data_IF_646135424581
#
_entry.id   IF_646135424581
#
_cell.length_a   1.000
_cell.length_b   1.000
_cell.length_c   1.000
_cell.angle_alpha   90.00
_cell.angle_beta   90.00
_cell.angle_gamma   90.00
#
_symmetry.space_group_name_H-M   'P 1'
#
loop_
_entity.id
_entity.type
_entity.pdbx_description
1 polymer ?
#
# COMPACT_ATOMS: atom_id res chain seq x y z
N UNK A 1 5.09 15.22 -6.53
CA UNK A 1 4.41 14.69 -7.55
C UNK A 1 4.74 13.51 -7.92
N UNK A 2 2.95 12.72 -8.73
CA UNK A 2 3.34 11.52 -8.48
C UNK A 2 3.87 11.38 -10.28
N UNK A 3 4.68 10.03 -10.47
CA UNK A 3 5.39 10.39 -11.40
C UNK A 3 5.14 8.84 -11.99
N UNK A 4 4.00 8.41 -11.94
CA UNK A 4 3.33 7.20 -12.28
C UNK A 4 1.87 7.10 -12.79
N UNK A 5 1.51 6.45 -13.84
CA UNK A 5 -0.25 6.16 -13.75
C UNK A 5 -0.24 4.84 -14.46
N UNK A 6 -1.41 4.63 -13.52
CA UNK A 6 -2.29 3.20 -13.87
C UNK A 6 -1.73 2.51 -15.48
N UNK A 7 -1.62 2.71 -16.06
CA UNK A 7 -1.37 1.88 -17.56
C UNK A 7 0.34 2.19 -18.36
N UNK A 8 0.65 2.10 -17.42
CA UNK A 8 2.29 2.28 -18.08
C UNK A 8 2.32 1.16 -18.31
N UNK A 9 3.80 1.07 -19.53
CA UNK A 9 3.83 -0.37 -20.44
C UNK A 9 4.73 -0.84 -19.38
N UNK A 10 4.59 -2.56 -19.78
CA UNK A 10 5.41 -3.45 -18.50
C UNK A 10 6.92 -3.62 -19.76
N UNK A 11 7.69 -2.38 -19.22
CA UNK A 11 9.09 -2.45 -20.52
C UNK A 11 10.01 -2.56 -19.31
N UNK A 12 9.78 -2.24 -18.70
CA UNK A 12 10.89 -2.05 -17.38
C UNK A 12 12.12 -1.18 -17.57
N UNK A 13 11.20 0.30 -18.10
CA UNK A 13 12.06 1.47 -18.27
C UNK A 13 11.50 3.07 -17.40
N UNK A 14 10.60 2.69 -16.41
CA UNK A 14 10.32 3.54 -15.44
C UNK A 14 11.48 4.30 -14.72
N UNK A 15 12.45 3.75 -14.43
CA UNK A 15 13.64 4.12 -13.45
C UNK A 15 14.17 4.87 -14.05
N UNK A 16 14.85 4.31 -15.68
CA UNK A 16 15.32 5.01 -16.50
C UNK A 16 15.17 6.32 -17.21
N UNK A 17 13.70 6.21 -17.07
CA UNK A 17 12.72 7.17 -17.59
C UNK A 17 12.63 8.69 -16.57
N UNK A 18 12.37 8.14 -15.60
CA UNK A 18 12.25 9.28 -13.87
C UNK A 18 13.91 9.86 -13.93
N UNK A 19 15.09 8.85 -13.82
CA UNK A 19 16.19 9.39 -14.01
C UNK A 19 16.81 10.32 -14.93
N UNK A 20 16.28 10.16 -16.06
CA UNK A 20 17.24 10.57 -17.39
C UNK A 20 15.68 12.13 -17.45
N UNK A 21 14.53 12.22 -16.51
CA UNK A 21 14.02 13.63 -16.70
C UNK A 21 14.51 14.52 -15.21
N UNK A 22 15.12 13.75 -14.66
CA UNK A 22 15.10 14.53 -12.79
C UNK A 22 15.75 15.87 -13.09
N UNK A 23 16.71 16.28 -14.39
CA UNK A 23 16.87 17.59 -14.30
C UNK A 23 15.45 18.72 -14.56
N UNK A 24 14.72 18.05 -15.65
CA UNK A 24 14.15 19.06 -16.05
C UNK A 24 12.66 18.95 -14.71
N UNK A 25 12.46 18.03 -14.06
CA UNK A 25 11.63 18.31 -12.81
C UNK A 25 12.08 18.80 -12.20
N UNK A 26 13.45 19.15 -11.37
CA UNK A 26 13.79 20.48 -10.71
C UNK A 26 14.00 21.41 -11.42
N UNK A 27 14.37 21.64 -12.89
CA UNK A 27 13.88 22.91 -13.79
C UNK A 27 12.49 24.05 -13.38
N UNK A 28 11.70 22.88 -13.97
CA UNK A 28 10.19 22.93 -13.44
C UNK A 28 9.87 23.31 -11.79
N UNK A 29 10.56 22.99 -11.01
CA UNK A 29 10.33 23.49 -9.77
C UNK A 29 9.75 21.87 -8.66
N UNK A 30 9.85 20.47 -9.58
CA UNK A 30 9.41 19.69 -8.41
C UNK A 30 10.65 19.46 -7.48
N UNK A 31 9.87 19.15 -6.22
CA UNK A 31 11.23 18.75 -5.02
C UNK A 31 11.18 17.71 -4.75
N UNK A 32 9.87 17.18 -4.72
CA UNK A 32 9.40 15.74 -4.79
C UNK A 32 8.74 14.42 -5.22
N UNK A 33 9.63 13.34 -5.44
CA UNK A 33 8.31 12.88 -6.62
C UNK A 33 7.91 11.60 -5.51
N UNK A 34 6.59 11.09 -6.06
CA UNK A 34 6.23 9.60 -5.07
C UNK A 34 6.53 8.86 -6.87
N UNK A 35 6.96 7.58 -6.23
CA UNK A 35 7.22 6.44 -7.29
C UNK A 35 6.48 5.08 -6.80
N UNK A 36 5.79 4.47 -7.62
CA UNK A 36 4.56 3.24 -7.51
C UNK A 36 5.40 2.33 -6.78
N UNK A 37 4.77 0.98 -5.96
CA UNK A 37 5.54 0.47 -5.29
C UNK A 37 6.92 -0.57 -6.19
N UNK A 38 7.79 -0.48 -5.35
CA UNK A 38 9.35 -0.97 -6.09
C UNK A 38 9.73 -2.25 -5.96
N UNK A 39 8.64 -3.17 -5.30
CA UNK A 39 9.10 -4.48 -5.09
C UNK A 39 8.39 -5.23 -5.31
N UNK A 40 8.51 -6.66 -5.32
CA UNK A 40 7.73 -7.72 -5.95
C UNK A 40 6.40 -8.12 -6.29
N UNK A 41 5.55 -7.76 -7.09
CA UNK A 41 4.30 -7.95 -7.31
C UNK A 41 4.37 -9.70 -7.74
N UNK A 42 2.79 -10.18 -7.90
CA UNK A 42 2.38 -11.69 -8.29
C UNK A 42 2.99 -12.05 -9.59
N UNK A 43 2.14 -11.06 -10.52
CA UNK A 43 2.88 -10.93 -11.79
C UNK A 43 3.97 -9.92 -12.11
N UNK A 44 4.39 -9.86 -13.01
CA UNK A 44 5.61 -9.29 -14.02
C UNK A 44 4.94 -7.40 -14.67
N UNK A 45 3.70 -7.63 -14.77
CA UNK A 45 3.11 -6.78 -15.14
C UNK A 45 2.29 -5.74 -14.36
N UNK A 46 2.12 -6.10 -13.33
CA UNK A 46 1.24 -5.85 -12.30
C UNK A 46 1.68 -4.24 -11.81
N UNK A 47 1.32 -3.17 -11.27
CA UNK A 47 1.40 -2.36 -10.86
C UNK A 47 2.40 -2.13 -9.54
N UNK A 48 2.28 -3.18 -8.82
CA UNK A 48 2.98 -3.30 -7.59
C UNK A 48 1.94 -3.80 -6.52
N UNK A 49 1.10 -3.42 -6.70
CA UNK A 49 -0.52 -3.60 -5.86
C UNK A 49 -0.61 -4.79 -5.14
N UNK A 50 -0.38 -5.87 -5.99
CA UNK A 50 -0.55 -7.48 -5.58
C UNK A 50 0.62 -7.67 -5.14
N UNK A 51 1.13 -7.07 -4.10
CA UNK A 51 2.33 -7.52 -3.18
C UNK A 51 2.58 -8.64 -2.84
N UNK A 52 3.84 -9.31 -3.46
CA UNK A 52 4.37 -10.81 -3.48
C UNK A 52 5.38 -10.77 -2.46
N UNK A 53 6.75 -9.78 -2.83
CA UNK A 53 8.02 -9.82 -1.60
C UNK A 53 8.29 -8.72 -1.71
N UNK A 54 8.05 -8.11 -0.21
CA UNK A 54 8.46 -6.89 0.20
C UNK A 54 10.29 -6.49 0.12
N UNK A 55 10.94 -7.54 0.14
CA UNK A 55 12.28 -7.41 0.08
C UNK A 55 12.78 -7.69 -1.33
N UNK A 56 11.63 -7.62 -2.17
CA UNK A 56 12.59 -8.09 -3.88
C UNK A 56 12.18 -6.65 -4.46
N UNK A 57 13.13 -5.94 -4.58
CA UNK A 57 13.21 -4.68 -5.40
C UNK A 57 13.51 -5.14 -6.99
N UNK A 58 13.09 -6.22 -7.53
CA UNK A 58 13.67 -6.44 -8.83
C UNK A 58 15.28 -7.01 -8.61
N UNK A 59 15.60 -7.56 -7.72
CA UNK A 59 17.12 -8.61 -7.54
C UNK A 59 16.82 -10.05 -8.03
N UNK A 60 15.81 -10.50 -7.66
CA UNK A 60 15.77 -12.08 -7.53
C UNK A 60 14.72 -12.70 -8.62
N UNK A 61 15.25 -13.52 -9.26
CA UNK A 61 14.04 -14.37 -10.05
C UNK A 61 13.69 -15.38 -9.52
N UNK A 62 11.73 -14.61 -9.35
CA UNK A 62 10.79 -14.54 -8.75
C UNK A 62 9.65 -13.93 -9.05
N UNK A 63 8.58 -14.57 -9.63
CA UNK A 63 7.14 -14.94 -10.44
C UNK A 63 7.53 -14.92 -11.98
N UNK A 64 8.60 -15.76 -12.24
CA UNK A 64 8.99 -15.72 -13.63
C UNK A 64 10.13 -14.36 -14.24
N UNK A 65 10.29 -13.45 -13.13
CA UNK A 65 11.34 -12.29 -13.93
C UNK A 65 12.15 -11.97 -12.24
N UNK A 66 13.35 -11.14 -12.74
CA UNK A 66 14.12 -10.29 -11.85
C UNK A 66 13.37 -9.31 -11.63
N UNK A 67 13.34 -8.43 -13.16
CA UNK A 67 13.00 -6.93 -12.27
C UNK A 67 11.60 -7.01 -12.11
N UNK A 68 10.86 -5.73 -11.51
CA UNK A 68 9.65 -5.55 -11.74
C UNK A 68 9.01 -4.96 -12.30
N UNK A 69 7.75 -4.27 -12.90
CA UNK A 69 7.45 -3.37 -13.90
C UNK A 69 8.35 -2.65 -14.34
N UNK A 70 8.70 -1.92 -13.41
CA UNK A 70 9.52 -1.04 -13.66
C UNK A 70 10.84 -0.81 -13.85
N UNK A 71 11.25 -1.64 -13.46
CA UNK A 71 13.16 -1.97 -13.66
C UNK A 71 13.69 -2.55 -12.70
N UNK A 72 15.28 -3.00 -12.75
CA UNK A 72 16.02 -3.82 -11.49
C UNK A 72 16.14 -2.36 -10.31
N UNK A 73 16.44 -3.17 -9.65
CA UNK A 73 17.18 -2.50 -7.96
C UNK A 73 18.16 -1.62 -8.38
N UNK A 74 18.94 -2.24 -9.43
CA UNK A 74 20.42 -1.17 -9.36
C UNK A 74 19.50 0.05 -10.26
N UNK A 75 18.99 -0.07 -11.27
CA UNK A 75 18.28 0.73 -11.90
C UNK A 75 17.07 2.02 -11.09
N UNK A 76 16.56 1.28 -9.60
CA UNK A 76 16.16 2.35 -8.85
C UNK A 76 16.64 2.81 -7.90
N UNK A 77 18.02 2.37 -7.53
CA UNK A 77 18.96 3.10 -6.86
C UNK A 77 19.72 4.38 -7.35
N UNK A 78 20.50 3.19 -8.85
CA UNK A 78 20.92 4.81 -9.54
C UNK A 78 19.60 6.19 -10.26
N UNK A 79 18.44 5.52 -10.30
CA UNK A 79 17.27 6.62 -10.09
C UNK A 79 17.14 7.82 -8.68
N UNK A 80 17.17 7.33 -7.89
CA UNK A 80 16.78 8.11 -6.60
C UNK A 80 18.10 9.01 -6.23
N UNK A 81 19.35 8.34 -6.28
CA UNK A 81 20.97 9.24 -6.43
C UNK A 81 20.49 10.36 -7.57
N UNK A 82 20.09 10.08 -8.71
CA UNK A 82 20.37 11.14 -9.62
C UNK A 82 18.87 12.15 -9.21
N UNK A 83 17.72 11.69 -8.52
CA UNK A 83 16.94 12.63 -8.10
C UNK A 83 17.69 13.79 -6.93
N UNK A 84 18.02 13.12 -5.80
CA UNK A 84 18.67 13.69 -4.64
C UNK A 84 19.39 14.50 -5.32
N UNK A 85 20.65 14.05 -6.08
CA UNK A 85 21.81 15.11 -6.89
C UNK A 85 21.21 16.76 -7.39
N UNK A 86 19.92 16.41 -7.97
CA UNK A 86 19.00 17.51 -8.50
C UNK A 86 17.91 18.08 -7.05
N UNK A 87 18.09 17.56 -5.91
CA UNK A 87 17.45 18.24 -4.58
C UNK A 87 15.68 17.51 -4.64
N UNK A 88 15.93 16.60 -5.47
CA UNK A 88 14.38 16.51 -5.46
C UNK A 88 13.83 15.20 -4.34
N UNK A 89 13.47 15.24 -3.32
CA UNK A 89 13.04 13.98 -2.21
C UNK A 89 11.91 13.05 -3.06
N UNK A 90 12.64 11.44 -2.37
CA UNK A 90 11.59 9.93 -3.03
C UNK A 90 11.01 10.00 -2.28
N UNK A 91 9.62 9.51 -2.32
CA UNK A 91 8.51 8.85 -1.55
C UNK A 91 8.43 7.94 -2.22
N UNK A 92 8.24 6.68 -1.51
CA UNK A 92 8.60 5.00 -2.05
C UNK A 92 6.61 4.94 -1.84
N UNK A 93 5.65 3.91 -2.64
CA UNK A 93 4.46 3.61 -2.39
C UNK A 93 4.39 2.57 -1.44
N UNK A 94 3.68 2.19 -0.23
CA UNK A 94 3.78 1.10 0.58
C UNK A 94 2.38 0.83 0.24
N UNK A 95 2.38 -0.42 0.64
CA UNK A 95 1.52 -1.35 0.02
C UNK A 95 1.52 -2.67 1.67
N UNK A 96 0.88 -2.29 2.52
CA UNK A 96 0.92 -3.30 3.83
C UNK A 96 -0.51 -4.01 4.46
N UNK A 97 -1.42 -3.45 3.73
CA UNK A 97 -3.13 -3.91 3.64
C UNK A 97 -2.72 -5.42 3.17
N UNK A 98 -2.18 -5.92 2.66
CA UNK A 98 -2.54 -7.28 1.82
C UNK A 98 -1.23 -7.92 1.48
N UNK A 99 -1.25 -9.45 1.12
CA UNK A 99 -0.55 -9.98 0.01
C UNK A 99 -1.55 -10.48 -0.99
N UNK A 100 -0.47 -10.82 -2.23
CA UNK A 100 -0.86 -11.78 -3.23
C UNK A 100 0.16 -12.62 -3.77
N UNK A 101 -0.27 -13.75 -4.43
CA UNK A 101 0.13 -14.76 -5.31
C UNK A 101 1.34 -15.52 -4.46
N UNK A 102 0.45 -16.04 -3.52
CA UNK A 102 1.18 -17.29 -3.03
C UNK A 102 2.08 -18.58 -3.49
N UNK A 103 2.89 -18.69 -3.14
CA UNK A 103 3.62 -20.02 -3.52
C UNK A 103 2.86 -21.04 -3.21
N UNK A 104 2.39 -21.52 -1.91
CA UNK A 104 1.64 -22.80 -2.31
C UNK A 104 0.47 -22.55 -1.41
N UNK A 105 -0.85 -23.66 -1.40
CA UNK A 105 -1.93 -23.52 -0.46
C UNK A 105 -1.74 -24.02 0.45
N UNK A 106 -2.64 -23.70 1.67
CA UNK A 106 -2.85 -24.27 2.83
C UNK A 106 -4.53 -24.58 3.50
N UNK A 107 -4.52 -25.34 4.03
CA UNK A 107 -5.94 -25.46 4.69
C UNK A 107 -6.34 -24.77 6.11
N UNK A 108 -7.27 -24.38 6.34
CA UNK A 108 -7.74 -23.50 7.43
C UNK A 108 -9.42 -23.33 7.77
N UNK A 109 -9.87 -23.22 8.68
CA UNK A 109 -11.08 -22.71 9.02
C UNK A 109 -10.90 -21.38 8.82
N UNK A 110 -12.61 -20.98 8.26
CA UNK A 110 -13.04 -19.59 8.19
C UNK A 110 -14.24 -19.35 8.22
N UNK A 111 -14.77 -18.40 8.71
CA UNK A 111 -16.18 -18.14 8.17
C UNK A 111 -16.33 -16.62 6.94
N UNK A 112 -17.26 -17.23 6.68
CA UNK A 112 -18.25 -16.31 5.55
C UNK A 112 -18.91 -15.26 6.13
N UNK A 113 -18.20 -14.08 5.70
CA UNK A 113 -18.78 -12.87 5.99
C UNK A 113 -19.68 -11.88 4.99
N UNK A 114 -20.65 -11.62 5.20
CA UNK A 114 -21.68 -10.63 4.71
C UNK A 114 -20.45 -9.31 4.16
N UNK A 115 -20.53 -8.94 2.53
CA UNK A 115 -19.64 -7.84 1.88
C UNK A 115 -20.35 -6.84 2.76
N UNK A 116 -21.31 -6.60 2.98
CA UNK A 116 -22.12 -5.16 3.26
C UNK A 116 -22.15 -4.79 4.99
N UNK A 117 -22.08 -6.05 5.04
CA UNK A 117 -21.71 -6.41 7.23
C UNK A 117 -20.99 -7.07 7.63
N UNK A 118 -19.65 -6.76 7.32
CA UNK A 118 -18.38 -7.52 8.28
C UNK A 118 -17.78 -9.00 8.89
N UNK A 119 -19.43 -7.82 10.06
CA UNK A 119 -19.31 -8.09 11.46
C UNK A 119 -20.46 -9.20 11.27
N UNK A 120 -21.14 -9.71 10.50
CA UNK A 120 -21.93 -10.89 10.11
C UNK A 120 -21.63 -12.10 9.19
N UNK A 121 -21.22 -13.48 10.46
CA UNK A 121 -20.89 -14.21 9.37
C UNK A 121 -22.68 -14.88 8.92
N UNK A 122 -22.25 -15.12 7.31
CA UNK A 122 -23.07 -15.93 6.91
C UNK A 122 -23.14 -17.35 7.01
N UNK A 123 -22.68 -18.17 7.92
CA UNK A 123 -23.12 -19.26 8.01
C UNK A 123 -22.13 -19.76 9.23
N UNK A 124 -21.92 -20.92 9.53
CA UNK A 124 -20.87 -21.86 10.49
C UNK A 124 -19.52 -22.34 10.17
N UNK A 125 -18.63 -21.77 10.48
CA UNK A 125 -17.09 -22.57 10.61
C UNK A 125 -17.05 -23.41 9.83
N UNK A 126 -15.80 -23.15 8.19
CA UNK A 126 -15.60 -24.50 7.63
C UNK A 126 -14.30 -24.54 6.97
N UNK A 127 -13.83 -25.78 6.67
CA UNK A 127 -12.04 -25.73 5.92
C UNK A 127 -12.29 -25.38 5.04
N UNK A 128 -11.30 -24.13 4.09
CA UNK A 128 -11.14 -23.95 2.80
C UNK A 128 -9.32 -24.16 2.71
N UNK A 129 -9.39 -23.87 1.00
CA UNK A 129 -7.74 -24.12 1.19
C UNK A 129 -7.35 -23.08 0.38
N UNK A 130 -6.73 -22.09 0.74
CA UNK A 130 -6.28 -20.28 0.22
C UNK A 130 -4.83 -20.34 -0.28
N UNK A 131 -4.29 -19.98 -0.71
CA UNK A 131 -3.25 -19.19 -1.28
C UNK A 131 -2.21 -18.16 -0.41
N UNK A 132 -1.77 -18.64 1.05
CA UNK A 132 -1.68 -18.12 2.06
C UNK A 132 0.23 -18.45 2.39
N UNK A 133 0.58 -19.60 1.97
CA UNK A 133 1.89 -19.66 1.97
C UNK A 133 3.47 -19.19 1.21
N UNK A 134 4.14 -18.40 2.10
CA UNK A 134 4.84 -17.52 1.23
C UNK A 134 6.21 -17.89 1.55
N UNK A 135 7.00 -18.67 0.76
CA UNK A 135 8.31 -19.28 0.66
C UNK A 135 9.42 -18.52 -0.02
N UNK A 136 9.12 -17.37 -1.01
CA UNK A 136 9.96 -16.27 -1.12
C UNK A 136 11.75 -17.01 -2.37
N UNK A 137 11.32 -18.60 -2.54
CA UNK A 137 12.12 -19.28 -3.30
C UNK A 137 13.48 -18.95 -4.06
N UNK A 138 13.09 -17.75 -4.49
CA UNK A 138 14.22 -17.17 -5.22
C UNK A 138 15.01 -16.15 -4.41
N UNK A 139 14.77 -15.56 -3.81
CA UNK A 139 15.46 -14.85 -2.54
C UNK A 139 16.06 -15.57 -1.36
N UNK A 140 15.48 -16.24 -0.97
CA UNK A 140 15.96 -17.05 -0.16
C UNK A 140 15.65 -16.51 1.02
N UNK A 141 16.73 -16.70 2.02
CA UNK A 141 16.64 -15.45 3.28
C UNK A 141 17.29 -14.56 3.15
N UNK A 142 17.72 -14.00 2.02
CA UNK A 142 17.80 -12.64 1.83
C UNK A 142 17.35 -11.80 2.19
N UNK A 143 18.12 -10.76 3.53
CA UNK A 143 17.55 -9.47 3.84
C UNK A 143 16.69 -10.26 4.87
N UNK A 144 15.82 -11.06 4.83
CA UNK A 144 14.18 -11.43 6.47
C UNK A 144 14.48 -13.47 5.76
N UNK A 145 14.26 -13.95 6.87
CA UNK A 145 13.71 -15.37 7.03
C UNK A 145 13.10 -15.37 7.40
N UNK A 146 11.90 -15.03 7.34
CA UNK A 146 10.34 -14.68 7.72
C UNK A 146 9.57 -15.16 6.67
N UNK A 147 8.25 -16.31 6.82
CA UNK A 147 7.49 -16.88 6.47
C UNK A 147 6.41 -16.76 6.18
N UNK A 148 5.90 -16.07 5.89
CA UNK A 148 4.44 -16.31 5.56
C UNK A 148 3.51 -17.57 5.66
N UNK A 149 2.52 -17.97 6.67
CA UNK A 149 1.40 -18.96 6.66
C UNK A 149 0.30 -17.87 6.73
N UNK A 150 -1.24 -19.26 6.82
CA UNK A 150 -2.01 -18.57 7.02
C UNK A 150 -2.68 -18.07 8.10
N UNK A 151 -2.10 -18.42 9.27
CA UNK A 151 -1.57 -17.39 10.31
C UNK A 151 -0.83 -16.26 10.70
N UNK A 152 -0.98 -15.84 9.78
CA UNK A 152 -0.48 -14.21 9.68
C UNK A 152 -1.14 -13.30 9.18
N UNK A 153 -2.51 -14.00 8.36
CA UNK A 153 -3.71 -13.19 7.96
C UNK A 153 -5.01 -13.12 9.14
N UNK A 154 -5.46 -12.07 8.75
CA UNK A 154 -7.06 -12.08 9.04
C UNK A 154 -8.12 -12.61 8.88
N UNK A 155 -7.94 -12.30 6.91
CA UNK A 155 -8.78 -12.74 5.89
C UNK A 155 -8.31 -13.05 4.58
N UNK A 156 -8.91 -13.68 3.80
CA UNK A 156 -8.92 -14.49 2.44
C UNK A 156 -9.77 -14.13 1.50
N UNK A 157 -9.36 -13.84 0.37
CA UNK A 157 -10.50 -13.11 -0.95
C UNK A 157 -10.81 -14.51 -1.85
N UNK A 158 -10.46 -15.68 -1.44
CA UNK A 158 -10.50 -16.76 -2.90
C UNK A 158 -10.22 -18.05 -1.77
N UNK A 159 -11.16 -19.48 -2.29
CA UNK A 159 -11.20 -20.53 -1.47
C UNK A 159 -11.02 -21.70 -2.83
N UNK A 160 -9.77 -22.00 -2.97
CA UNK A 160 -9.00 -22.36 -4.22
C UNK A 160 -10.07 -23.70 -3.97
N UNK A 161 -10.10 -25.17 -2.94
CA UNK A 161 -10.54 -25.99 -3.11
C UNK A 161 -12.11 -26.11 -3.82
N UNK A 162 -12.84 -25.18 -4.11
CA UNK A 162 -14.23 -24.76 -4.71
C UNK A 162 -13.67 -23.77 -5.42
N UNK A 163 -12.83 -23.07 -5.84
CA UNK A 163 -12.37 -22.07 -7.19
C UNK A 163 -13.60 -20.85 -6.74
N UNK A 164 -13.69 -20.21 -5.90
CA UNK A 164 -14.71 -19.22 -5.88
C UNK A 164 -14.16 -18.11 -4.59
N UNK A 165 -14.81 -17.20 -4.99
CA UNK A 165 -14.20 -15.65 -4.05
C UNK A 165 -15.42 -15.31 -2.65
N UNK A 166 -15.14 -15.19 -2.38
CA UNK A 166 -15.98 -14.53 -1.45
C UNK A 166 -14.89 -13.46 -0.06
N UNK A 167 -15.68 -13.29 1.38
CA UNK A 167 -14.73 -12.74 2.50
C UNK A 167 -14.60 -13.35 3.25
N UNK A 168 -13.81 -14.12 2.97
CA UNK A 168 -13.69 -15.61 4.86
C UNK A 168 -12.75 -14.97 5.98
N UNK A 169 -13.18 -14.46 6.41
CA UNK A 169 -12.54 -14.68 7.75
C UNK A 169 -11.68 -15.81 8.57
N UNK A 170 -11.23 -15.56 8.64
CA UNK A 170 -9.60 -16.80 9.28
C UNK A 170 -10.06 -17.18 10.67
N UNK A 171 -10.20 -18.16 11.08
CA UNK A 171 -10.52 -18.65 12.33
C UNK A 171 -9.16 -19.72 13.21
N UNK A 172 -9.26 -18.93 14.88
CA UNK A 172 -8.87 -19.49 15.31
C UNK A 172 -8.28 -18.66 16.83
N UNK A 173 -7.41 -18.78 17.80
CA UNK A 173 -6.85 -18.17 18.59
C UNK A 173 -6.64 -16.65 18.29
N UNK A 174 -7.06 -15.53 18.99
CA UNK A 174 -6.66 -14.69 18.80
C UNK A 174 -7.05 -14.19 17.38
N UNK A 175 -7.95 -14.80 16.38
CA UNK A 175 -8.05 -13.91 15.01
C UNK A 175 -9.78 -13.37 14.71
N UNK A 176 -9.67 -12.25 14.27
CA UNK A 176 -10.84 -11.31 14.49
C UNK A 176 -9.82 -10.16 13.49
N UNK A 177 -11.04 -9.35 12.71
CA UNK A 177 -10.93 -8.42 12.19
C UNK A 177 -10.27 -7.66 12.97
N UNK A 178 -8.98 -6.68 12.36
CA UNK A 178 -8.69 -5.40 13.30
C UNK A 178 -9.89 -4.62 13.47
N UNK A 179 -9.59 -4.00 14.81
CA UNK A 179 -10.31 -2.63 15.30
C UNK A 179 -9.06 -1.46 14.77
N UNK A 180 -9.49 -0.19 14.75
CA UNK A 180 -9.31 1.08 14.74
C UNK A 180 -9.01 1.24 12.74
N UNK A 181 -9.73 0.71 12.49
CA UNK A 181 -10.32 0.79 11.08
C UNK A 181 -11.52 1.72 10.75
N UNK A 182 -11.59 1.73 9.54
CA UNK A 182 -13.45 2.10 9.11
C UNK A 182 -13.95 1.12 9.36
N UNK A 183 -15.21 2.00 9.86
CA UNK A 183 -16.51 1.67 9.89
C UNK A 183 -17.20 1.33 9.46
N UNK A 184 -17.04 1.58 8.14
CA UNK A 184 -18.11 1.24 6.59
C UNK A 184 -18.03 -0.46 6.14
N UNK A 185 -18.97 -0.84 5.66
CA UNK A 185 -19.44 -1.80 6.16
C UNK A 185 -19.23 -2.80 7.38
N UNK A 186 -19.39 -2.13 8.14
CA UNK A 186 -19.16 -2.31 9.26
C UNK A 186 -18.05 -2.26 10.32
N UNK A 187 -17.02 -3.08 9.56
CA UNK A 187 -15.61 -3.24 9.69
C UNK A 187 -14.57 -3.38 8.18
N UNK A 188 -14.04 -2.65 7.94
CA UNK A 188 -13.75 -2.46 6.56
C UNK A 188 -11.88 -3.06 6.80
N UNK A 189 -11.33 -3.57 7.49
CA UNK A 189 -10.82 -4.16 7.60
C UNK A 189 -9.84 -5.31 6.14
N UNK A 190 -11.03 -6.37 6.03
CA UNK A 190 -10.12 -6.54 4.77
C UNK A 190 -10.35 -5.81 3.77
N UNK A 191 -9.73 -5.62 2.46
CA UNK A 191 -10.00 -5.04 1.08
C UNK A 191 -9.88 -5.99 0.48
N UNK A 192 -8.90 -6.67 0.31
CA UNK A 192 -8.72 -7.94 -0.85
C UNK A 192 -7.77 -8.95 -0.69
N UNK A 193 -7.38 -10.12 -1.42
CA UNK A 193 -6.34 -10.81 -1.88
C UNK A 193 -6.62 -11.58 -0.17
N UNK A 194 -5.33 -11.60 0.39
CA UNK A 194 -4.69 -12.22 1.73
C UNK A 194 -4.27 -11.05 2.71
N UNK A 195 -5.24 -10.49 3.40
CA UNK A 195 -5.56 -9.53 4.54
C UNK A 195 -4.20 -9.61 5.67
N UNK A 196 -3.68 -9.11 5.45
CA UNK A 196 -2.39 -9.12 6.57
C UNK A 196 -3.01 -8.74 8.29
N UNK A 197 -2.81 -9.94 8.79
CA UNK A 197 -3.20 -9.62 10.32
C UNK A 197 -2.12 -8.46 11.50
N UNK A 198 -2.61 -7.29 11.47
CA UNK A 198 -1.39 -6.29 12.12
C UNK A 198 -1.95 -6.28 13.53
N UNK A 199 -2.94 -7.20 14.25
CA UNK A 199 -2.21 -7.58 15.29
C UNK A 199 -1.69 -8.71 15.55
N UNK A 200 -0.87 -9.00 15.03
CA UNK A 200 -0.24 -10.50 15.05
C UNK A 200 1.16 -9.63 15.81
N UNK A 201 1.60 -10.46 16.28
CA UNK A 201 2.74 -9.92 16.92
C UNK A 201 4.27 -9.97 15.57
N UNK A 202 4.80 -11.08 15.05
CA UNK A 202 5.54 -11.35 14.74
C UNK A 202 5.33 -10.49 13.31
N UNK A 203 4.21 -10.84 13.01
CA UNK A 203 3.70 -9.91 11.59
C UNK A 203 4.42 -8.36 11.16
N UNK A 204 3.78 -7.33 12.77
CA UNK A 204 3.72 -6.31 13.02
C UNK A 204 5.72 -5.80 13.30
N UNK A 205 6.47 -6.38 13.57
CA UNK A 205 7.86 -6.97 13.96
C UNK A 205 8.86 -6.92 12.69
N UNK A 206 8.48 -8.15 12.06
CA UNK A 206 8.55 -7.97 10.50
C UNK A 206 8.17 -7.01 9.40
N UNK A 207 7.32 -6.32 9.51
CA UNK A 207 7.17 -4.83 8.52
C UNK A 207 7.45 -3.55 9.18
N UNK A 208 7.98 -3.72 10.65
CA UNK A 208 8.46 -2.29 11.51
C UNK A 208 9.92 -3.09 10.45
N UNK A 209 10.50 -4.03 10.75
CA UNK A 209 11.82 -4.33 10.22
C UNK A 209 11.89 -4.14 8.62
N UNK A 210 10.85 -4.23 7.73
CA UNK A 210 11.14 -4.54 6.90
C UNK A 210 11.18 -2.77 6.32
N UNK A 211 10.38 -2.03 7.11
CA UNK A 211 10.80 -0.15 6.68
C UNK A 211 11.66 -0.05 6.77
N UNK A 212 12.29 -0.53 8.49
CA UNK A 212 13.78 0.25 8.63
C UNK A 212 14.54 0.09 7.62
N UNK A 213 14.40 -1.45 6.56
CA UNK A 213 15.54 -2.09 5.91
C UNK A 213 15.20 -0.60 4.61
N UNK A 214 13.87 -0.92 4.07
CA UNK A 214 13.69 -0.53 2.55
C UNK A 214 13.94 0.88 2.44
N UNK A 215 13.50 1.83 3.67
CA UNK A 215 13.79 3.03 3.99
C UNK A 215 15.40 3.63 3.92
N UNK A 216 16.39 2.84 4.32
CA UNK A 216 17.51 2.46 4.75
C UNK A 216 18.20 2.09 3.10
N UNK A 217 17.86 1.10 2.49
CA UNK A 217 18.20 0.53 1.42
C UNK A 217 18.15 1.35 0.44
N UNK A 218 17.22 1.82 0.13
CA UNK A 218 16.98 3.20 -0.67
C UNK A 218 16.87 4.45 -0.73
N UNK A 219 17.58 4.84 0.52
CA UNK A 219 17.45 6.05 1.54
C UNK A 219 16.42 6.78 0.87
N UNK A 220 15.73 6.63 1.37
CA UNK A 220 14.03 7.47 0.90
C UNK A 220 13.75 8.36 1.95
N UNK A 221 13.30 9.92 1.47
CA UNK A 221 12.90 10.94 2.16
C UNK A 221 11.56 10.75 2.93
N UNK A 222 10.64 10.06 2.09
CA UNK A 222 9.20 9.45 2.92
C UNK A 222 8.48 8.02 2.22
N UNK A 223 7.51 8.44 2.14
CA UNK A 223 6.73 7.05 2.23
C UNK A 223 5.22 7.69 1.65
N UNK A 224 4.51 6.85 0.55
CA UNK A 224 3.16 6.95 0.27
C UNK A 224 2.54 5.90 1.20
N UNK A 225 1.32 5.60 1.80
CA UNK A 225 0.72 4.51 3.02
C UNK A 225 -0.37 4.23 1.96
N UNK A 226 -0.38 2.93 1.34
CA UNK A 226 -1.45 2.87 0.42
C UNK A 226 -2.93 2.41 1.23
N UNK A 227 -4.17 2.65 0.88
CA UNK A 227 -5.15 2.05 1.77
C UNK A 227 -5.48 2.08 3.23
N UNK A 228 -4.53 2.93 3.94
CA UNK A 228 -4.99 3.30 5.63
C UNK A 228 -5.52 3.13 6.22
N UNK A 229 -7.41 3.46 5.46
CA UNK A 229 -8.62 3.15 5.87
C UNK A 229 -8.72 1.72 6.65
N UNK A 230 -8.28 0.63 5.95
CA UNK A 230 -8.22 -0.40 6.01
C UNK A 230 -7.50 -1.55 6.98
N UNK A 231 -6.76 -0.53 7.13
CA UNK A 231 -5.12 -1.00 8.30
C UNK A 231 -5.26 -0.35 10.15
N UNK A 232 -5.18 -0.90 10.86
CA UNK A 232 -5.26 -0.92 12.57
C UNK A 232 -4.34 0.80 12.47
N UNK A 233 -5.07 1.60 12.72
CA UNK A 233 -4.42 2.93 13.34
C UNK A 233 -3.07 2.83 14.24
N UNK A 234 -3.26 2.28 15.18
CA UNK A 234 -1.73 1.94 16.00
C UNK A 234 -0.95 1.48 15.03
N UNK A 235 -1.32 0.26 14.39
CA UNK A 235 0.41 -0.33 13.28
C UNK A 235 0.56 0.76 12.32
N UNK A 236 -0.45 1.89 12.11
CA UNK A 236 0.71 2.78 11.01
C UNK A 236 1.43 3.96 11.97
N UNK A 237 1.21 4.55 13.18
CA UNK A 237 1.84 4.65 14.15
C UNK A 237 3.16 4.17 14.52
N UNK A 238 2.85 2.66 14.99
CA UNK A 238 4.38 2.00 15.52
C UNK A 238 4.80 2.21 14.30
N UNK A 239 4.91 1.63 12.71
CA UNK A 239 5.61 1.63 11.59
C UNK A 239 6.16 3.08 11.29
N UNK A 240 5.56 4.13 11.63
CA UNK A 240 6.22 5.43 11.26
C UNK A 240 7.22 6.05 12.24
N UNK A 241 7.04 5.28 13.97
CA UNK A 241 8.00 5.47 14.56
C UNK A 241 9.12 4.65 14.38
N UNK A 242 9.02 3.37 14.52
CA UNK A 242 10.13 2.50 14.25
C UNK A 242 10.85 3.20 12.64
N UNK A 243 10.44 3.45 11.37
CA UNK A 243 10.93 4.36 10.45
C UNK A 243 11.97 5.26 10.88
N UNK A 244 11.23 6.10 11.45
CA UNK A 244 11.17 7.56 12.04
C UNK A 244 12.57 7.45 12.90
N UNK A 245 12.72 6.32 13.62
CA UNK A 245 13.52 5.79 14.79
C UNK A 245 15.13 5.57 14.18
N UNK A 246 14.98 5.47 12.62
CA UNK A 246 16.19 5.17 11.89
C UNK A 246 16.75 6.50 10.73
N UNK A 247 15.80 6.99 10.58
CA UNK A 247 15.71 7.98 9.46
C UNK A 247 15.46 9.41 9.68
N UNK A 248 15.07 9.72 11.08
CA UNK A 248 14.58 10.63 11.62
C UNK A 248 13.01 11.46 11.75
N UNK A 249 13.00 12.45 12.80
CA UNK A 249 11.26 13.05 12.52
C UNK A 249 11.03 13.60 11.17
N UNK A 250 11.97 14.47 10.28
CA UNK A 250 11.37 14.85 9.27
C UNK A 250 10.95 13.80 7.77
N UNK A 251 11.33 12.46 8.18
CA UNK A 251 10.84 11.66 7.26
C UNK A 251 9.38 11.43 7.00
N UNK A 252 9.14 11.92 5.86
CA UNK A 252 7.51 12.41 5.13
C UNK A 252 6.97 11.16 5.42
N UNK A 253 5.70 11.35 5.18
CA UNK A 253 4.25 10.23 5.45
C UNK A 253 2.97 11.17 4.95
N UNK A 254 2.76 10.57 3.94
CA UNK A 254 1.26 10.54 3.74
C UNK A 254 1.04 9.67 2.96
N UNK A 255 -0.72 9.31 3.66
CA UNK A 255 -1.60 8.43 3.47
C UNK A 255 -2.81 8.32 2.81
N UNK A 256 -3.26 7.06 2.22
CA UNK A 256 -4.50 6.96 1.18
C UNK A 256 -5.20 6.36 2.66
N UNK A 257 -6.73 7.69 2.87
CA UNK A 257 -7.60 7.20 3.57
C UNK A 257 -8.85 7.95 2.86
N UNK A 258 -9.50 7.23 1.87
CA UNK A 258 -10.40 7.53 0.83
C UNK A 258 -11.72 7.76 1.45
N UNK A 259 -12.12 8.73 2.17
CA UNK A 259 -13.16 9.16 2.93
C UNK A 259 -13.49 10.86 2.89
N UNK A 260 -14.48 11.16 2.40
CA UNK A 260 -15.12 12.67 1.87
C UNK A 260 -15.57 12.99 2.99
N UNK A 261 -15.70 12.70 4.26
CA UNK A 261 -15.86 13.64 5.62
C UNK A 261 -14.81 13.79 6.67
N UNK A 262 -14.54 14.71 6.22
CA UNK A 262 -13.91 16.29 7.18
C UNK A 262 -13.72 15.41 8.49
N UNK A 263 -14.48 15.24 9.38
CA UNK A 263 -14.72 14.56 10.57
C UNK A 263 -14.09 13.27 11.07
N UNK A 264 -14.10 12.24 10.19
CA UNK A 264 -13.41 11.08 9.91
C UNK A 264 -12.19 11.11 9.85
N UNK A 265 -11.71 12.41 8.72
CA UNK A 265 -10.41 12.34 8.52
C UNK A 265 -9.39 12.64 9.69
N UNK A 266 -10.48 13.95 10.63
CA UNK A 266 -9.74 14.50 11.27
C UNK A 266 -9.16 13.51 12.76
N UNK A 267 -10.45 12.74 13.01
CA UNK A 267 -10.54 11.73 13.99
C UNK A 267 -9.30 10.54 13.57
N UNK A 268 -9.19 10.42 12.33
CA UNK A 268 -7.86 9.49 11.91
C UNK A 268 -6.82 10.26 12.40
N UNK A 269 -6.60 11.24 11.84
CA UNK A 269 -5.18 12.01 12.13
C UNK A 269 -4.98 12.32 13.39
N UNK A 270 -6.06 12.38 14.53
CA UNK A 270 -6.10 12.56 16.24
C UNK A 270 -5.27 11.07 16.15
N UNK A 271 -5.74 10.04 16.16
CA UNK A 271 -5.77 8.85 16.19
C UNK A 271 -3.97 8.34 15.99
N UNK A 272 -3.91 8.48 15.06
CA UNK A 272 -2.65 8.51 14.72
C UNK A 272 -1.44 9.28 15.02
N UNK A 273 -1.62 10.08 16.43
CA UNK A 273 -0.93 11.17 16.60
C UNK A 273 -0.59 12.15 15.80
N UNK A 274 -0.54 12.76 14.84
CA UNK A 274 -0.37 13.23 13.77
C UNK A 274 0.74 12.97 12.97
N UNK A 275 1.09 11.65 13.15
CA UNK A 275 2.35 11.31 12.16
C UNK A 275 1.93 10.87 10.98
N UNK A 276 1.01 11.18 10.29
CA UNK A 276 1.00 11.01 8.43
C UNK A 276 -0.44 12.26 8.16
N UNK A 277 0.28 12.26 7.36
CA UNK A 277 -0.38 13.46 6.40
C UNK A 277 -1.51 12.97 5.24
N UNK A 278 -2.69 13.32 4.89
CA UNK A 278 -3.71 12.71 4.16
C UNK A 278 -3.75 13.43 3.22
N UNK A 279 -4.20 12.50 2.17
CA UNK A 279 -5.04 13.21 0.74
C UNK A 279 -6.52 14.20 0.88
N UNK A 280 -6.59 15.15 0.05
CA UNK A 280 -7.31 15.69 0.53
C UNK A 280 -8.45 14.97 -0.75
N UNK A 281 -9.28 14.70 0.17
CA UNK A 281 -10.29 13.48 -0.68
C UNK A 281 -11.48 14.37 -0.72
N UNK A 282 -11.95 15.24 0.06
CA UNK A 282 -12.89 16.60 -0.06
C UNK A 282 -13.32 17.35 -0.73
N UNK A 283 -11.70 17.89 -1.00
CA UNK A 283 -10.75 18.76 -2.27
C UNK A 283 -11.76 17.84 -3.30
N UNK A 284 -10.84 16.77 -3.37
CA UNK A 284 -11.05 15.95 -5.19
C UNK A 284 -12.11 15.99 -5.28
N UNK A 285 -13.45 15.69 -4.23
CA UNK A 285 -14.67 15.39 -4.61
C UNK A 285 -15.15 16.57 -4.93
N UNK A 286 -14.90 17.93 -4.65
CA UNK A 286 -15.64 19.42 -4.68
C UNK A 286 -15.04 19.33 -6.17
N UNK A 287 -13.84 19.25 -6.43
CA UNK A 287 -13.05 19.53 -7.48
C UNK A 287 -13.97 18.78 -8.74
N UNK A 288 -14.43 17.53 -9.06
CA UNK A 288 -15.01 16.73 -9.66
C UNK A 288 -16.35 17.02 -9.65
N UNK A 289 -17.24 17.61 -8.71
CA UNK A 289 -18.23 17.77 -8.68
C UNK A 289 -18.13 19.46 -9.39
N UNK A 290 -17.56 20.15 -9.00
CA UNK A 290 -17.27 21.34 -9.61
C UNK A 290 -16.96 21.31 -11.29
N UNK A 291 -15.90 20.34 -12.15
CA UNK A 291 -16.01 19.82 -13.22
C UNK A 291 -17.20 19.64 -13.89
N UNK A 292 -18.17 18.82 -13.29
CA UNK A 292 -19.72 18.66 -13.77
C UNK A 292 -20.27 20.25 -14.31
N UNK A 293 -21.09 20.31 -15.16
CA UNK A 293 -22.13 21.61 -15.89
C UNK A 293 -22.52 22.61 -15.01
N UNK A 294 -22.90 21.72 -13.88
CA UNK A 294 -23.70 22.92 -12.72
C UNK A 294 -22.75 23.75 -12.29
N UNK A 295 -21.67 23.39 -11.65
CA UNK A 295 -21.04 24.12 -10.70
C UNK A 295 -19.60 25.36 -11.57
N UNK A 296 -19.58 24.95 -12.94
CA UNK A 296 -18.58 25.49 -13.66
C UNK A 296 -19.32 26.83 -14.17
N UNK A 297 -20.43 26.99 -14.08
CA UNK A 297 -21.78 28.53 -14.72
C UNK A 297 -21.25 29.10 -13.19
N UNK A 298 -21.13 29.05 -11.99
CA UNK A 298 -21.46 29.37 -10.71
C UNK A 298 -19.72 29.55 -10.55
N UNK A 299 -18.60 29.17 -11.21
CA UNK A 299 -17.65 29.68 -11.35
C UNK A 299 -17.01 30.97 -12.22
N UNK A 300 -17.63 31.14 -13.26
CA UNK A 300 -17.45 31.91 -14.17
C UNK A 300 -18.55 33.37 -13.94
N UNK A 301 -19.59 33.23 -13.42
CA UNK A 301 -19.66 34.24 -12.26
C UNK A 301 -19.16 34.68 -11.95
N UNK A 302 -18.67 34.55 -10.61
CA UNK A 302 -17.71 34.82 -9.99
C UNK A 302 -16.54 35.37 -10.55
N UNK A 303 -15.75 35.03 -11.24
CA UNK A 303 -14.15 35.74 -12.26
C UNK A 303 -15.28 37.05 -12.64
N UNK A 304 -16.46 37.39 -13.43
CA UNK A 304 -16.77 38.11 -14.36
C UNK A 304 -17.14 38.98 -13.28
N UNK A 305 -17.49 39.10 -12.25
CA UNK A 305 -17.78 40.06 -11.05
C UNK A 305 -16.57 40.95 -10.35
N UNK A 306 -15.13 39.89 -10.60
CA UNK A 306 -13.94 40.83 -10.31
C UNK A 306 -13.35 41.84 -11.04
N UNK A 307 -14.09 41.67 -11.98
CA UNK A 307 -13.06 42.87 -13.37
C UNK A 307 -14.50 43.73 -13.42
N UNK A 308 -15.21 44.25 -13.00
CA UNK A 308 -15.94 45.15 -12.86
C UNK A 308 -15.41 46.47 -11.09
#
# INVERSE_FOLDING_TARGET
>A
MQYFEWHLPNDGQLWKQLKEDASHLRDIGVTAVWIPPAYKADEQQDEGYATYDLYDLGEFEQKGTIRTKYGTKDELKEMIDELHKNHIAVYLDVVLNHKAGGDFTEKFMVVEVNPEQRNEALGEPFEIQGWTGYSFYGRKDKYSDFKWHYYHFSGTGFDDSKKRSGIFQIQGEGKAWSDGVDGENGNYDFLLCNDIDLDHPEVVAELNRWGKWVSNELNLDGVRLDAIKHMKDQFIKQFLDAVRSERGDEFYAVGEYWNGDLETLDAYIEAVGHKVNLFDVPLHYNMFQASKAVSYTHLRAHETELHL
#
